data_IF_954848220744
#
_entry.id   IF_954848220744
#
_cell.length_a   1.000
_cell.length_b   1.000
_cell.length_c   1.000
_cell.angle_alpha   90.00
_cell.angle_beta   90.00
_cell.angle_gamma   90.00
#
_symmetry.space_group_name_H-M   'P 1'
#
loop_
_entity.id
_entity.type
_entity.pdbx_description
1 polymer ?
#
# COMPACT_ATOMS: atom_id res chain seq x y z
N UNK A 1 17.39 -0.80 -3.45
CA UNK A 1 16.05 -1.04 -3.17
C UNK A 1 15.53 -0.54 -4.41
N UNK A 2 14.83 -0.58 -4.61
CA UNK A 2 14.08 0.10 -6.28
C UNK A 2 13.15 0.62 -5.99
N UNK A 3 12.47 2.34 -6.75
CA UNK A 3 12.20 2.94 -6.61
C UNK A 3 10.63 2.85 -8.09
N UNK A 4 10.78 1.76 -8.20
CA UNK A 4 9.46 1.30 -8.93
C UNK A 4 8.37 0.94 -8.01
N UNK A 5 7.06 1.76 -9.22
CA UNK A 5 5.61 1.73 -8.28
C UNK A 5 5.27 -0.25 -8.24
N UNK A 6 4.90 -0.62 -7.91
CA UNK A 6 4.44 -1.64 -7.51
C UNK A 6 3.13 -1.68 -8.45
N UNK A 7 2.18 -0.66 -8.47
CA UNK A 7 0.93 -0.75 -9.72
C UNK A 7 1.76 -0.81 -11.36
N UNK A 8 2.51 0.65 -11.56
CA UNK A 8 2.56 0.99 -12.98
C UNK A 8 4.40 0.59 -12.89
N UNK A 9 5.07 0.32 -12.61
CA UNK A 9 6.39 0.32 -12.26
C UNK A 9 7.08 1.36 -13.22
N UNK A 10 6.79 2.71 -12.99
CA UNK A 10 7.11 3.88 -12.72
C UNK A 10 8.06 4.14 -11.91
N UNK A 11 8.80 5.08 -11.94
CA UNK A 11 9.69 5.67 -10.53
C UNK A 11 9.27 6.47 -9.77
N UNK A 12 8.83 6.21 -8.42
CA UNK A 12 8.04 6.93 -7.68
C UNK A 12 8.33 8.29 -7.14
N UNK A 13 10.01 8.20 -7.21
CA UNK A 13 10.44 9.71 -6.83
C UNK A 13 10.16 10.84 -7.45
N UNK A 14 9.53 10.34 -8.85
CA UNK A 14 9.26 11.72 -9.66
C UNK A 14 7.28 11.88 -9.07
N UNK A 15 6.95 11.33 -7.93
CA UNK A 15 5.64 11.65 -7.58
C UNK A 15 5.64 12.01 -5.84
N UNK A 16 4.49 11.76 -5.97
CA UNK A 16 3.96 11.95 -4.45
C UNK A 16 3.62 10.23 -3.49
N UNK A 17 5.01 9.64 -3.69
CA UNK A 17 5.10 8.50 -2.93
C UNK A 17 4.24 7.75 -1.81
N UNK A 18 3.29 7.03 -2.13
CA UNK A 18 2.41 6.34 -0.84
C UNK A 18 3.28 4.71 -0.66
N UNK A 19 3.45 4.77 1.09
CA UNK A 19 4.14 3.29 0.96
C UNK A 19 3.01 2.36 1.89
N UNK A 20 3.02 1.50 1.79
CA UNK A 20 1.91 0.56 2.38
C UNK A 20 3.10 -0.60 3.20
N UNK A 21 2.56 -0.72 4.43
CA UNK A 21 3.23 -1.49 5.33
C UNK A 21 2.34 -2.57 5.84
N UNK A 22 2.32 -4.16 6.11
CA UNK A 22 1.62 -5.04 6.64
C UNK A 22 2.15 -5.20 8.38
N UNK A 23 0.89 -5.36 9.00
CA UNK A 23 1.41 -5.53 10.45
C UNK A 23 2.68 -4.85 11.39
N UNK A 24 2.50 -4.54 12.85
CA UNK A 24 2.92 -3.80 13.72
C UNK A 24 4.40 -3.32 13.72
N UNK A 25 5.54 -4.14 12.47
CA UNK A 25 6.59 -3.49 12.19
C UNK A 25 6.81 -2.65 11.08
N UNK A 26 6.33 -1.34 10.99
CA UNK A 26 6.62 -0.61 10.15
C UNK A 26 7.94 -0.10 9.17
N UNK A 27 8.81 -1.01 9.76
CA UNK A 27 10.22 -0.88 8.98
C UNK A 27 11.04 -1.47 7.75
N UNK A 28 10.02 -3.14 8.45
CA UNK A 28 10.19 -4.29 7.70
C UNK A 28 9.47 -5.25 7.22
N UNK A 29 8.05 -4.85 7.19
CA UNK A 29 7.03 -4.89 6.43
C UNK A 29 6.22 -4.36 5.08
N UNK A 30 7.11 -3.49 4.44
CA UNK A 30 7.05 -3.12 3.40
C UNK A 30 6.18 -3.74 2.47
N UNK A 31 5.32 -3.58 1.71
CA UNK A 31 4.58 -4.64 0.84
C UNK A 31 4.17 -3.83 -0.16
N UNK A 32 3.89 -2.36 -0.25
CA UNK A 32 3.66 -1.99 -1.51
C UNK A 32 4.17 -0.24 -1.66
N UNK A 33 4.86 0.28 -2.69
CA UNK A 33 5.13 1.37 -3.05
C UNK A 33 4.41 1.69 -4.63
N UNK A 34 3.72 3.10 -4.33
CA UNK A 34 2.82 3.41 -4.98
C UNK A 34 3.18 5.00 -5.94
N UNK A 35 3.23 5.51 -6.93
CA UNK A 35 3.45 6.51 -7.05
C UNK A 35 2.53 7.35 -6.46
N UNK A 36 1.06 7.55 -6.24
CA UNK A 36 0.32 8.18 -5.54
C UNK A 36 -1.03 7.45 -5.10
N UNK A 37 -2.22 8.04 -4.57
CA UNK A 37 -2.96 7.80 -4.35
C UNK A 37 -3.91 6.71 -5.41
N UNK A 38 -3.67 7.14 -6.76
CA UNK A 38 -4.46 6.65 -7.96
C UNK A 38 -3.91 5.14 -7.76
N UNK A 39 -2.65 4.89 -7.68
CA UNK A 39 -1.79 3.55 -8.35
C UNK A 39 -2.52 2.87 -7.10
N UNK A 40 -2.25 3.12 -5.58
CA UNK A 40 -2.85 2.28 -4.82
C UNK A 40 -4.07 1.92 -4.75
N UNK A 41 -5.05 2.87 -5.10
CA UNK A 41 -6.40 1.94 -5.51
C UNK A 41 -6.89 1.28 -6.30
N UNK A 42 -6.00 1.69 -7.51
CA UNK A 42 -6.41 0.47 -8.71
C UNK A 42 -5.92 -0.21 -8.40
N UNK A 43 -4.42 -0.27 -7.29
CA UNK A 43 -4.01 -1.51 -7.12
C UNK A 43 -4.65 -2.36 -6.17
N UNK A 44 -5.52 -1.76 -5.12
CA UNK A 44 -6.39 -2.46 -4.34
C UNK A 44 -7.55 -3.24 -5.58
N UNK A 45 -8.30 -2.78 -5.85
CA UNK A 45 -9.15 -2.79 -6.60
C UNK A 45 -9.03 -3.98 -8.13
N UNK A 46 -7.73 -4.15 -8.41
CA UNK A 46 -7.25 -5.77 -9.22
C UNK A 46 -6.89 -6.63 -8.49
N UNK A 47 -6.46 -6.50 -7.45
CA UNK A 47 -5.95 -7.91 -6.41
C UNK A 47 -7.30 -8.09 -5.59
N UNK A 48 -8.10 -7.38 -5.30
CA UNK A 48 -9.49 -7.31 -4.26
C UNK A 48 -8.98 -7.39 -2.88
N UNK A 49 -7.95 -6.56 -2.68
CA UNK A 49 -7.18 -6.56 -1.19
C UNK A 49 -8.10 -5.81 0.08
N UNK A 50 -9.42 -5.52 -0.45
CA UNK A 50 -10.80 -5.01 0.36
C UNK A 50 -11.42 -5.71 1.13
N UNK A 51 -10.97 -6.80 0.98
CA UNK A 51 -11.92 -8.32 0.94
C UNK A 51 -11.47 -8.71 2.14
N UNK A 52 -12.26 -8.56 3.42
CA UNK A 52 -12.07 -8.81 4.49
C UNK A 52 -10.86 -8.18 5.43
N UNK A 53 -10.25 -6.86 5.08
CA UNK A 53 -9.55 -6.23 5.42
C UNK A 53 -10.39 -5.14 6.78
N UNK A 54 -11.45 -5.02 7.09
CA UNK A 54 -12.05 -4.70 7.86
C UNK A 54 -11.18 -4.35 9.47
N UNK A 55 -10.45 -3.12 9.46
CA UNK A 55 -10.29 -3.37 10.89
C UNK A 55 -10.90 -4.24 11.90
N UNK A 56 -10.53 -5.25 12.53
CA UNK A 56 -11.48 -5.67 13.49
C UNK A 56 -11.05 -4.45 15.31
N UNK A 57 -12.01 -3.83 14.87
CA UNK A 57 -12.72 -2.59 15.55
C UNK A 57 -13.19 -3.21 17.35
N UNK A 58 -12.29 -3.25 17.76
CA UNK A 58 -12.90 -3.33 19.52
C UNK A 58 -13.32 -2.05 20.13
N UNK A 59 -14.36 -1.64 20.69
CA UNK A 59 -15.07 -0.38 20.93
C UNK A 59 -14.03 -0.53 22.86
N UNK A 60 -13.79 -1.95 23.05
CA UNK A 60 -13.34 -2.20 24.58
C UNK A 60 -12.06 -2.04 24.75
N UNK A 61 -11.84 -1.06 25.45
CA UNK A 61 -10.86 -0.16 26.70
C UNK A 61 -10.27 -0.72 27.54
#
# INVERSE_FOLDING_TARGET
MGTECTYCNSDIERHDPVYVNEGENESTNQTGQFCNYACLDRHIEEESLMSGDACEWSPES
#
